data_IF_285475668785
#
_entry.id   IF_285475668785
#
_cell.length_a   1.000
_cell.length_b   1.000
_cell.length_c   1.000
_cell.angle_alpha   90.00
_cell.angle_beta   90.00
_cell.angle_gamma   90.00
#
_symmetry.space_group_name_H-M   'P 1'
#
loop_
_entity.id
_entity.type
_entity.pdbx_description
1 polymer ?
#
# COMPACT_ATOMS: atom_id res chain seq x y z
N UNK A 1 8.72 16.98 6.49
CA UNK A 1 7.82 17.19 5.82
C UNK A 1 7.67 15.66 5.47
N UNK A 2 6.61 15.34 4.36
CA UNK A 2 6.05 13.71 3.92
C UNK A 2 7.43 12.99 3.65
N UNK A 3 8.38 14.29 2.43
CA UNK A 3 8.96 13.43 1.55
C UNK A 3 10.49 13.47 2.05
N UNK A 4 11.10 13.65 3.35
CA UNK A 4 11.75 13.78 4.47
C UNK A 4 11.77 12.54 4.99
N UNK A 5 10.68 11.89 5.11
CA UNK A 5 10.22 10.29 5.50
C UNK A 5 10.06 9.45 4.21
N UNK A 6 9.30 10.00 3.37
CA UNK A 6 9.96 9.21 2.46
C UNK A 6 9.69 9.27 1.25
N UNK A 7 10.97 9.95 0.89
CA UNK A 7 11.89 10.27 -0.58
C UNK A 7 11.49 9.50 -1.74
N UNK A 8 11.50 9.60 -2.52
CA UNK A 8 11.64 8.83 -3.55
C UNK A 8 12.78 7.60 -3.65
N UNK A 9 12.41 6.32 -3.87
CA UNK A 9 14.10 5.31 -4.03
C UNK A 9 14.25 5.53 -2.23
N UNK A 10 13.53 5.82 -1.35
CA UNK A 10 14.02 5.38 0.13
C UNK A 10 13.40 4.02 0.24
N UNK A 11 13.88 3.25 0.73
CA UNK A 11 13.38 2.06 1.58
C UNK A 11 12.64 2.33 3.24
N UNK A 12 11.66 1.79 3.13
CA UNK A 12 10.90 2.01 4.06
C UNK A 12 10.53 0.24 4.86
N UNK A 13 11.10 0.25 6.57
CA UNK A 13 11.04 -0.73 7.13
C UNK A 13 9.67 -0.56 8.03
N UNK A 14 8.37 -1.41 8.04
CA UNK A 14 7.27 -1.49 9.02
C UNK A 14 7.73 -2.38 9.99
N UNK A 15 8.00 -2.26 11.53
CA UNK A 15 8.56 -2.62 12.49
C UNK A 15 7.22 -4.02 13.04
N UNK A 16 5.83 -3.09 13.12
CA UNK A 16 4.63 -3.44 13.28
C UNK A 16 3.62 -3.72 11.82
N UNK A 17 2.57 -4.81 12.71
CA UNK A 17 1.48 -5.29 11.88
C UNK A 17 0.99 -3.66 11.48
N UNK A 18 0.50 -3.33 10.10
CA UNK A 18 0.25 -2.63 9.62
C UNK A 18 -1.42 -3.02 8.86
N UNK A 19 -2.07 -3.10 9.17
CA UNK A 19 -3.97 -3.39 8.38
C UNK A 19 -3.71 -2.19 7.48
N UNK A 20 -4.13 -2.64 5.69
CA UNK A 20 -4.74 -1.92 4.54
C UNK A 20 -5.70 -3.00 4.12
N UNK A 21 -6.46 -2.12 3.44
CA UNK A 21 -7.63 -2.41 2.38
C UNK A 21 -7.19 -3.05 1.07
N UNK A 22 -7.60 -4.03 0.55
CA UNK A 22 -7.74 -3.75 -1.15
C UNK A 22 -8.48 -2.63 -1.96
N UNK A 23 -10.00 -2.76 -0.84
CA UNK A 23 -10.63 -1.51 -1.63
C UNK A 23 -10.20 -0.01 -1.18
N UNK A 24 -10.09 0.36 -2.32
CA UNK A 24 -9.32 1.76 -2.99
C UNK A 24 -10.63 2.24 -2.88
N UNK A 25 -12.14 2.43 -2.73
CA UNK A 25 -12.86 3.62 -2.76
C UNK A 25 -13.00 3.68 -0.89
N UNK A 26 -12.77 2.24 -0.20
CA UNK A 26 -12.97 3.17 1.12
C UNK A 26 -11.51 3.41 1.49
N UNK A 27 -10.87 2.78 1.17
CA UNK A 27 -9.08 3.88 1.68
C UNK A 27 -9.14 5.10 1.39
N UNK A 28 -9.57 5.59 0.36
CA UNK A 28 -9.57 6.90 -0.08
C UNK A 28 -10.63 7.74 0.53
N UNK A 29 -11.92 6.56 1.07
CA UNK A 29 -13.12 7.16 2.28
C UNK A 29 -12.80 7.90 3.33
N UNK A 30 -11.55 6.64 4.33
CA UNK A 30 -10.94 6.69 4.93
C UNK A 30 -9.99 8.25 5.50
N UNK A 31 -9.08 8.26 3.69
CA UNK A 31 -8.25 9.19 4.06
C UNK A 31 -8.58 10.43 3.68
N UNK A 32 -10.01 10.67 2.75
CA UNK A 32 -10.35 12.08 2.62
C UNK A 32 -11.78 12.58 3.53
N UNK A 33 -12.15 11.71 4.44
CA UNK A 33 -13.12 12.17 5.68
C UNK A 33 -12.63 13.10 6.91
N UNK A 34 -11.85 13.80 6.93
CA UNK A 34 -11.36 14.53 7.88
C UNK A 34 -10.40 15.50 7.61
N UNK A 35 -11.04 16.63 8.23
CA UNK A 35 -10.31 18.59 8.23
C UNK A 35 -9.11 18.40 7.91
N UNK A 36 -8.14 17.30 8.23
CA UNK A 36 -6.66 17.49 8.04
C UNK A 36 -6.60 16.94 6.73
N UNK A 37 -5.54 17.27 6.23
CA UNK A 37 -4.85 16.27 4.69
C UNK A 37 -4.14 15.35 5.62
N UNK A 38 -4.49 13.72 5.55
CA UNK A 38 -3.84 12.66 5.81
C UNK A 38 -3.09 12.23 5.04
N UNK A 39 -2.11 11.39 4.62
CA UNK A 39 -1.66 10.41 3.61
C UNK A 39 -2.47 9.04 2.97
N UNK A 40 -2.22 8.86 2.44
CA UNK A 40 -2.70 7.63 1.35
C UNK A 40 -1.95 7.26 0.63
N UNK A 41 -1.35 5.49 1.31
CA UNK A 41 -0.41 4.66 1.08
C UNK A 41 -0.88 3.80 0.46
N UNK A 42 -0.80 3.58 -1.19
CA UNK A 42 -0.85 2.88 -2.25
C UNK A 42 0.08 1.92 -2.23
N UNK A 43 -0.17 0.73 -1.95
CA UNK A 43 1.10 -0.69 -2.04
C UNK A 43 1.15 -1.60 -2.72
N UNK A 44 2.01 -1.93 -3.60
CA UNK A 44 2.18 -2.57 -4.80
C UNK A 44 3.16 -3.84 -3.99
N UNK A 45 2.05 -4.88 -3.45
CA UNK A 45 1.90 -5.57 -2.52
C UNK A 45 2.69 -7.52 -2.58
N UNK A 46 4.02 -7.87 -2.49
CA UNK A 46 4.18 -9.41 -2.79
C UNK A 46 3.79 -10.15 -1.81
N UNK A 47 3.64 -9.60 -0.12
CA UNK A 47 2.79 -10.50 0.78
C UNK A 47 2.04 -9.69 1.46
N UNK A 48 1.12 -10.23 1.92
CA UNK A 48 0.22 -9.98 2.64
C UNK A 48 -1.01 -11.14 3.34
N UNK A 49 -1.10 -10.98 4.01
CA UNK A 49 -2.49 -11.55 4.74
C UNK A 49 -3.87 -11.05 4.82
N UNK A 50 -5.07 -11.91 4.68
CA UNK A 50 -6.07 -11.45 4.34
C UNK A 50 -6.56 -11.47 6.11
N UNK A 51 -7.38 -10.68 6.52
CA UNK A 51 -7.77 -11.62 7.84
C UNK A 51 -9.22 -10.99 7.62
N UNK A 52 -10.15 -11.12 6.87
CA UNK A 52 -11.41 -11.12 6.16
C UNK A 52 -12.01 -12.09 6.89
N UNK A 53 -11.69 -13.40 7.03
CA UNK A 53 -12.40 -14.33 7.33
C UNK A 53 -12.68 -14.54 9.12
N UNK A 54 -11.51 -13.48 9.36
CA UNK A 54 -11.78 -13.29 10.95
C UNK A 54 -11.96 -12.19 11.56
N UNK A 55 -12.31 -11.06 10.91
CA UNK A 55 -12.95 -9.43 10.80
C UNK A 55 -14.23 -9.56 11.39
N UNK A 56 -14.76 -8.69 12.47
CA UNK A 56 -15.89 -8.15 12.10
C UNK A 56 -16.82 -7.54 11.05
N UNK A 57 -15.92 -6.98 9.90
CA UNK A 57 -16.09 -6.41 9.00
C UNK A 57 -15.77 -7.29 7.87
N UNK A 58 -15.89 -8.45 7.70
CA UNK A 58 -15.35 -9.03 5.98
C UNK A 58 -15.21 -7.78 4.86
N UNK A 59 -16.05 -7.07 5.02
CA UNK A 59 -16.58 -6.24 3.55
C UNK A 59 -15.58 -5.69 3.28
N UNK A 60 -14.48 -4.85 4.34
CA UNK A 60 -13.26 -3.77 4.67
C UNK A 60 -12.44 -4.75 3.83
N UNK A 61 -12.71 -5.70 3.25
CA UNK A 61 -11.34 -6.46 1.96
C UNK A 61 -9.67 -6.40 3.12
N UNK A 62 -9.58 -6.60 4.62
CA UNK A 62 -8.96 -6.13 5.01
C UNK A 62 -7.59 -6.77 4.93
N UNK A 63 -6.78 -6.20 5.02
CA UNK A 63 -5.38 -7.29 4.83
C UNK A 63 -4.07 -6.62 5.69
N UNK A 64 -3.13 -7.85 6.28
CA UNK A 64 -2.58 -7.21 7.18
C UNK A 64 -1.00 -7.86 6.52
N UNK A 65 0.29 -6.48 6.78
CA UNK A 65 1.62 -6.63 6.17
C UNK A 65 2.07 -7.18 7.70
N UNK A 66 3.22 -8.24 7.88
CA UNK A 66 3.44 -8.76 8.95
C UNK A 66 4.88 -8.12 9.22
N UNK A 67 5.06 -8.06 10.99
CA UNK A 67 6.29 -7.31 10.97
C UNK A 67 7.52 -7.03 10.45
N UNK A 68 8.22 -6.45 10.04
CA UNK A 68 9.54 -6.48 9.59
C UNK A 68 9.46 -6.14 7.84
N UNK A 69 7.48 -5.32 7.06
CA UNK A 69 7.99 -5.55 5.65
C UNK A 69 8.50 -4.76 5.25
N UNK A 70 9.32 -4.41 4.60
CA UNK A 70 10.32 -4.00 3.45
C UNK A 70 9.55 -3.27 2.24
N UNK A 71 9.62 -1.86 1.83
CA UNK A 71 9.17 -1.14 0.74
C UNK A 71 10.37 -0.13 0.33
N UNK A 72 9.99 -0.01 -0.72
CA UNK A 72 10.63 0.85 -1.56
C UNK A 72 9.87 2.35 -2.27
N UNK A 73 9.72 3.69 -1.93
CA UNK A 73 8.87 4.39 -2.50
C UNK A 73 9.34 4.47 -3.92
N UNK A 74 8.20 4.42 -4.19
CA UNK A 74 8.15 4.88 -6.04
C UNK A 74 7.29 6.48 -6.15
N UNK A 75 6.39 6.82 -5.71
CA UNK A 75 6.18 8.07 -6.04
C UNK A 75 5.60 8.87 -4.32
N UNK A 76 5.53 10.45 -4.77
CA UNK A 76 5.64 10.77 -3.65
C UNK A 76 4.49 12.49 -3.87
N UNK A 77 2.83 12.35 -3.44
CA UNK A 77 2.32 13.60 -3.77
C UNK A 77 2.44 14.37 -2.32
N UNK A 78 3.21 15.05 -1.96
CA UNK A 78 3.48 16.26 -0.78
C UNK A 78 1.93 16.64 -0.83
N UNK A 79 1.77 17.68 0.23
CA UNK A 79 1.01 18.32 0.56
C UNK A 79 0.48 20.01 -0.47
N UNK A 80 2.01 20.25 -1.06
CA UNK A 80 1.64 21.49 -1.68
C UNK A 80 0.95 20.73 -3.10
N UNK A 81 1.50 19.80 -3.76
CA UNK A 81 1.08 19.24 -4.92
C UNK A 81 0.01 18.84 -4.53
N UNK A 82 -0.49 17.79 -3.46
CA UNK A 82 -1.96 17.63 -3.46
C UNK A 82 -3.00 18.93 -3.08
N UNK A 83 -2.56 19.49 -2.94
CA UNK A 83 -3.12 21.02 -2.87
C UNK A 83 -3.42 21.61 -4.18
N UNK A 84 -2.48 21.63 -4.94
CA UNK A 84 -2.42 21.84 -6.52
C UNK A 84 -3.58 21.53 -7.24
N UNK A 85 -3.75 20.03 -6.97
CA UNK A 85 -4.41 18.63 -7.69
C UNK A 85 -5.70 18.59 -7.25
N UNK A 86 -6.30 19.68 -5.95
CA UNK A 86 -7.44 19.63 -5.27
C UNK A 86 -7.57 18.03 -4.73
N UNK A 87 -6.61 17.71 -4.09
CA UNK A 87 -6.60 16.27 -3.94
C UNK A 87 -7.05 16.43 -2.00
N UNK A 88 -7.88 15.80 -1.43
CA UNK A 88 -7.64 15.48 0.09
C UNK A 88 -6.69 14.97 0.62
N UNK A 89 -5.94 14.56 0.23
CA UNK A 89 -4.85 13.94 0.86
C UNK A 89 -3.55 13.98 0.13
N UNK A 90 -2.69 13.96 0.75
CA UNK A 90 -1.23 13.00 -0.11
C UNK A 90 -1.29 11.80 0.03
N UNK A 91 -0.38 11.40 -1.06
CA UNK A 91 0.32 10.19 -1.36
C UNK A 91 1.26 9.34 -1.21
N UNK A 92 2.07 8.18 -0.83
CA UNK A 92 2.84 7.81 -1.42
C UNK A 92 2.20 6.03 -1.49
N UNK A 93 3.17 6.08 -2.89
CA UNK A 93 3.53 4.72 -3.85
C UNK A 93 4.53 4.16 -3.24
N UNK A 94 4.03 3.00 -2.84
CA UNK A 94 4.95 1.79 -2.28
C UNK A 94 5.20 0.72 -2.76
N UNK A 95 6.25 -0.16 -3.16
CA UNK A 95 6.29 -1.26 -3.73
C UNK A 95 7.28 -2.21 -2.68
N UNK A 96 6.83 -3.51 -2.42
CA UNK A 96 7.39 -4.39 -1.30
C UNK A 96 8.44 -4.74 -2.23
N UNK A 97 9.34 -5.11 -1.34
CA UNK A 97 10.87 -5.59 -1.63
C UNK A 97 10.82 -7.00 -0.74
N UNK A 98 11.55 -8.44 -0.95
CA UNK A 98 11.86 -9.01 -0.72
C UNK A 98 12.41 -9.15 0.40
N UNK A 99 11.85 -9.10 1.65
CA UNK A 99 12.70 -9.55 3.14
C UNK A 99 12.98 -10.85 3.44
N UNK A 100 14.28 -11.34 3.38
CA UNK A 100 14.39 -12.80 3.66
C UNK A 100 14.06 -13.05 4.79
N UNK A 101 13.82 -12.67 5.68
CA UNK A 101 13.52 -12.51 7.45
C UNK A 101 11.71 -12.83 7.26
N UNK A 102 11.32 -12.56 6.30
CA UNK A 102 9.66 -12.65 6.35
C UNK A 102 9.71 -14.08 5.66
N UNK A 103 10.24 -14.81 4.76
CA UNK A 103 10.41 -15.63 4.21
C UNK A 103 10.54 -17.38 5.02
N UNK A 104 10.68 -17.08 5.77
CA UNK A 104 10.58 -18.57 6.60
C UNK A 104 9.37 -18.60 8.06
N UNK A 105 8.61 -18.25 7.98
CA UNK A 105 7.43 -18.44 8.93
C UNK A 105 6.66 -19.70 8.77
N UNK A 106 7.21 -20.70 8.34
CA UNK A 106 6.92 -21.84 8.23
C UNK A 106 5.51 -22.50 8.17
N UNK A 107 5.18 -22.04 6.62
CA UNK A 107 3.69 -22.31 6.33
C UNK A 107 4.50 -23.08 4.73
N UNK A 108 3.65 -24.58 4.89
CA UNK A 108 3.93 -25.79 3.98
C UNK A 108 3.67 -24.82 2.50
N UNK A 109 4.27 -25.00 1.57
CA UNK A 109 4.00 -24.53 0.19
C UNK A 109 2.65 -24.04 -0.27
N UNK A 110 2.26 -22.86 -0.30
CA UNK A 110 1.21 -22.23 -0.60
C UNK A 110 0.40 -22.85 -1.44
N UNK A 111 -1.42 -22.91 -1.63
CA UNK A 111 -1.65 -23.37 -3.18
C UNK A 111 -1.20 -22.27 -3.64
N UNK A 112 -0.95 -23.40 -4.77
CA UNK A 112 -0.41 -22.78 -6.10
C UNK A 112 -2.32 -21.88 -6.59
N UNK A 113 -2.51 -20.98 -6.10
CA UNK A 113 -3.52 -19.75 -6.45
C UNK A 113 -3.29 -18.73 -7.00
N UNK A 114 -3.77 -18.38 -8.77
CA UNK A 114 -3.48 -17.75 -9.40
C UNK A 114 -3.30 -16.38 -8.89
N UNK A 115 -2.28 -15.75 -9.11
CA UNK A 115 -1.88 -14.05 -8.83
C UNK A 115 -3.37 -13.08 -8.53
N UNK A 116 -3.89 -13.04 -7.39
CA UNK A 116 -4.94 -11.85 -6.99
C UNK A 116 -4.08 -10.60 -7.13
N UNK A 117 -4.52 -10.21 -8.13
CA UNK A 117 -4.22 -8.91 -8.96
C UNK A 117 -3.04 -8.34 -8.63
N UNK A 118 -2.52 -8.13 -10.56
CA UNK A 118 -1.69 -7.24 -10.80
C UNK A 118 -2.30 -5.51 -11.10
N UNK A 119 -2.47 -5.20 -10.90
CA UNK A 119 -2.28 -3.11 -11.38
C UNK A 119 -1.51 -2.75 -12.44
N UNK A 120 -1.46 -3.07 -13.61
CA UNK A 120 -0.58 -2.87 -14.57
C UNK A 120 -1.30 -1.40 -15.41
N UNK A 121 -0.95 0.04 -14.92
CA UNK A 121 -0.69 1.08 -15.75
C UNK A 121 0.00 1.00 -16.35
N UNK A 122 0.13 0.73 -17.32
CA UNK A 122 1.18 0.79 -18.74
C UNK A 122 0.02 1.41 -19.58
N UNK A 123 0.00 2.63 -19.59
CA UNK A 123 -0.63 3.05 -20.62
C UNK A 123 0.87 3.68 -21.57
N UNK A 124 1.44 2.87 -22.62
CA UNK A 124 2.06 3.72 -23.85
C UNK A 124 1.24 4.04 -24.78
N UNK A 125 1.07 5.52 -24.39
CA UNK A 125 0.54 6.75 -25.29
C UNK A 125 1.26 6.12 -27.04
N UNK A 126 0.47 5.40 -27.68
CA UNK A 126 0.86 5.48 -28.76
C UNK A 126 -0.07 6.88 -29.57
N UNK A 127 0.44 7.60 -30.22
CA UNK A 127 0.62 8.70 -30.64
C UNK A 127 0.18 8.52 -31.90
N UNK A 128 -1.24 9.03 -33.03
CA UNK A 128 -1.25 9.27 -34.34
C UNK A 128 -0.41 10.54 -34.67
#
# INVERSE_FOLDING_TARGET
>A
GLEAVYGLGKEVFWPNIASCTVDEMDAKGKAGSTSRIRTLFIIDALSARSVAPYSMYPEEDEIMFLPGSKFIVTTVIGESTAQLLNLPYMVVELRQIPNPQTRDLGLRKPPQTPLASTLNLSSTLDLP
#
